data_IF_656103499321
#
_entry.id   IF_656103499321
#
_cell.length_a   1.000
_cell.length_b   1.000
_cell.length_c   1.000
_cell.angle_alpha   90.00
_cell.angle_beta   90.00
_cell.angle_gamma   90.00
#
_symmetry.space_group_name_H-M   'P 1'
#
loop_
_entity.id
_entity.type
_entity.pdbx_description
1 polymer ?
#
# COMPACT_ATOMS: atom_id res chain seq x y z
N UNK A 1 17.19 10.70 9.40
CA UNK A 1 17.94 9.79 8.44
C UNK A 1 18.42 11.03 7.02
N UNK A 2 18.61 10.35 5.74
CA UNK A 2 18.51 11.11 5.12
C UNK A 2 17.06 11.13 3.86
N UNK A 3 17.13 11.90 3.20
CA UNK A 3 15.89 12.10 2.75
C UNK A 3 15.66 11.11 1.18
N UNK A 4 16.93 10.79 0.80
CA UNK A 4 16.85 9.42 0.05
C UNK A 4 16.80 8.58 0.81
N UNK A 5 16.57 8.07 1.87
CA UNK A 5 16.46 6.81 2.78
C UNK A 5 15.96 5.93 2.18
N UNK A 6 14.73 5.89 1.43
CA UNK A 6 14.18 4.99 1.07
C UNK A 6 14.27 4.62 -0.86
N UNK A 7 15.42 5.65 -1.00
CA UNK A 7 15.74 5.45 -2.51
C UNK A 7 16.36 4.47 -2.79
N UNK A 8 17.02 3.17 -1.76
CA UNK A 8 17.62 1.91 -1.84
C UNK A 8 16.63 1.22 -1.80
N UNK A 9 16.97 -0.08 -2.61
CA UNK A 9 16.00 -0.55 -2.97
C UNK A 9 15.68 -1.83 -1.98
N UNK A 10 17.36 -2.60 -1.23
CA UNK A 10 17.60 -3.32 -0.38
C UNK A 10 16.75 -2.93 1.10
N UNK A 11 16.78 -1.69 1.14
CA UNK A 11 16.12 -0.80 2.17
C UNK A 11 14.29 -1.16 2.40
N UNK A 12 13.48 -0.94 1.25
CA UNK A 12 12.30 -0.88 0.71
C UNK A 12 11.91 -2.54 0.60
N UNK A 13 12.66 -3.30 0.48
CA UNK A 13 12.86 -4.96 0.72
C UNK A 13 12.85 -5.54 1.87
N UNK A 14 13.59 -4.68 3.00
CA UNK A 14 13.71 -5.20 3.93
C UNK A 14 12.23 -5.03 4.69
N UNK A 15 11.85 -3.38 4.81
CA UNK A 15 10.34 -3.22 5.07
C UNK A 15 9.40 -4.31 4.84
N UNK A 16 9.16 -4.41 3.11
CA UNK A 16 8.56 -5.21 2.60
C UNK A 16 8.40 -6.83 3.57
N UNK A 17 9.61 -7.68 3.68
CA UNK A 17 9.95 -8.56 4.63
C UNK A 17 9.81 -8.66 6.02
N UNK A 18 9.99 -7.43 6.24
CA UNK A 18 9.64 -7.08 8.08
C UNK A 18 8.06 -7.06 8.48
N UNK A 19 7.30 -6.60 7.64
CA UNK A 19 5.69 -6.31 7.55
C UNK A 19 5.09 -8.16 8.42
N UNK A 20 4.55 -7.96 8.99
CA UNK A 20 3.61 -9.08 9.52
C UNK A 20 2.41 -9.27 9.02
N UNK A 21 2.20 -9.59 7.82
CA UNK A 21 1.09 -9.53 6.85
C UNK A 21 0.01 -10.07 7.65
N UNK A 22 0.42 -11.83 7.99
CA UNK A 22 -1.34 -12.52 8.52
C UNK A 22 -1.40 -12.25 9.80
N UNK A 23 -0.34 -12.23 10.60
CA UNK A 23 -0.50 -11.43 11.99
C UNK A 23 -1.50 -10.17 12.35
N UNK A 24 -0.95 -9.36 11.17
CA UNK A 24 -1.94 -7.72 10.88
C UNK A 24 -3.26 -8.41 10.93
N UNK A 25 -3.83 -9.05 9.30
CA UNK A 25 -4.67 -9.28 8.95
C UNK A 25 -5.93 -10.15 10.33
N UNK A 26 -5.35 -10.78 10.75
CA UNK A 26 -5.43 -11.26 12.11
C UNK A 26 -5.91 -10.55 13.29
N UNK A 27 -5.59 -9.53 13.21
CA UNK A 27 -5.33 -8.52 14.57
C UNK A 27 -6.29 -7.43 14.13
N UNK A 28 -5.84 -6.53 12.91
CA UNK A 28 -6.92 -5.34 12.40
C UNK A 28 -7.93 -5.70 11.86
N UNK A 29 -8.06 -7.17 11.40
CA UNK A 29 -9.40 -7.54 10.45
C UNK A 29 -10.34 -8.54 10.84
N UNK A 30 -9.81 -8.98 12.11
CA UNK A 30 -10.56 -10.94 12.47
C UNK A 30 -10.14 -11.73 11.40
N UNK A 31 -9.36 -11.58 10.50
CA UNK A 31 -9.39 -12.44 8.99
C UNK A 31 -10.00 -11.73 8.18
N UNK A 32 -11.08 -10.67 8.24
CA UNK A 32 -11.68 -10.45 7.06
C UNK A 32 -11.04 -9.33 6.17
N UNK A 33 -10.23 -10.12 5.91
CA UNK A 33 -9.20 -9.12 4.46
C UNK A 33 -8.15 -10.03 3.88
N UNK A 34 -8.04 -10.24 2.65
CA UNK A 34 -6.75 -10.57 2.27
C UNK A 34 -5.54 -9.58 1.70
N UNK A 35 -4.77 -10.23 1.90
CA UNK A 35 -3.11 -9.46 1.21
C UNK A 35 -3.35 -9.12 0.14
N UNK A 36 -3.01 -7.99 -0.74
CA UNK A 36 -3.20 -7.51 -1.87
C UNK A 36 -1.60 -8.12 -2.44
N UNK A 37 -1.46 -8.41 -3.75
CA UNK A 37 0.06 -8.66 -4.10
C UNK A 37 0.73 -7.27 -5.01
N UNK A 38 -0.56 -6.05 -5.51
CA UNK A 38 0.04 -5.21 -6.05
C UNK A 38 -1.62 -3.97 -5.87
N UNK A 39 -1.25 -2.80 -6.81
CA UNK A 39 -2.83 -2.27 -6.37
C UNK A 39 -3.97 -2.58 -7.55
N UNK A 40 -3.35 -3.43 -8.00
CA UNK A 40 -4.73 -4.08 -8.82
C UNK A 40 -5.09 -4.84 -8.10
N UNK A 41 -6.43 -4.93 -7.44
CA UNK A 41 -7.00 -5.28 -6.64
C UNK A 41 -8.04 -6.42 -7.07
N UNK A 42 -8.12 -7.78 -6.11
CA UNK A 42 -9.35 -8.42 -6.48
C UNK A 42 -10.80 -7.77 -6.68
N UNK A 43 -10.92 -8.44 -8.40
CA UNK A 43 -11.91 -8.14 -8.74
C UNK A 43 -12.12 -7.29 -9.55
N UNK A 44 -10.72 -6.55 -10.05
CA UNK A 44 -10.66 -5.63 -11.27
C UNK A 44 -10.05 -6.68 -12.46
N UNK A 45 -10.11 -6.29 -13.51
CA UNK A 45 -9.60 -6.62 -14.88
C UNK A 45 -8.13 -7.19 -14.32
N UNK A 46 -7.19 -8.18 -14.82
CA UNK A 46 -5.74 -8.01 -14.77
C UNK A 46 -5.43 -8.68 -13.65
N UNK A 47 -6.61 -8.12 -12.42
CA UNK A 47 -6.17 -9.33 -11.39
C UNK A 47 -5.75 -10.30 -11.36
N UNK A 48 -4.31 -11.20 -10.93
CA UNK A 48 -3.89 -12.63 -10.93
C UNK A 48 -3.50 -12.75 -9.21
N UNK A 49 -3.87 -13.80 -8.88
CA UNK A 49 -3.80 -14.34 -7.54
C UNK A 49 -2.20 -14.95 -7.54
N UNK A 50 -2.08 -15.54 -8.79
CA UNK A 50 -0.84 -16.18 -8.69
C UNK A 50 0.82 -15.43 -8.21
N UNK A 51 0.20 -13.99 -8.48
CA UNK A 51 1.52 -12.87 -8.97
C UNK A 51 2.10 -13.15 -7.29
N UNK A 52 3.53 -12.93 -7.39
CA UNK A 52 4.40 -12.95 -6.11
C UNK A 52 3.87 -12.11 -5.33
N UNK A 53 3.82 -12.28 -3.75
CA UNK A 53 3.58 -11.23 -2.87
C UNK A 53 4.80 -11.46 -1.58
N UNK A 54 5.20 -10.54 -1.17
CA UNK A 54 6.21 -10.43 -0.21
C UNK A 54 5.29 -11.23 1.16
N UNK A 55 5.92 -11.90 1.98
CA UNK A 55 5.63 -13.00 2.95
C UNK A 55 6.87 -12.41 4.22
N UNK A 56 6.45 -12.19 5.63
CA UNK A 56 6.93 -12.19 6.82
C UNK A 56 8.29 -12.76 6.46
N UNK A 57 9.46 -12.50 6.46
CA UNK A 57 10.50 -13.58 6.52
C UNK A 57 11.56 -12.25 7.30
N UNK A 58 11.93 -12.64 9.02
CA UNK A 58 12.71 -12.38 9.34
C UNK A 58 14.21 -12.08 8.86
N UNK A 59 14.32 -13.09 8.82
CA UNK A 59 15.76 -13.20 7.77
C UNK A 59 16.28 -12.83 6.71
N UNK A 60 14.93 -12.32 5.74
CA UNK A 60 15.34 -12.08 4.64
C UNK A 60 15.36 -10.53 5.16
N UNK A 61 14.43 -10.21 5.85
CA UNK A 61 14.63 -8.57 6.02
C UNK A 61 15.66 -7.98 6.91
N UNK A 62 16.22 -9.11 7.16
CA UNK A 62 17.27 -9.02 8.22
C UNK A 62 18.80 -8.74 7.73
N UNK A 63 18.78 -9.73 6.09
CA UNK A 63 19.89 -9.65 5.38
C UNK A 63 19.99 -8.32 4.11
N UNK A 64 18.62 -8.03 3.78
CA UNK A 64 18.39 -6.55 3.46
C UNK A 64 18.59 -5.40 4.32
N UNK A 65 18.50 -5.25 5.34
CA UNK A 65 19.08 -4.48 6.29
C UNK A 65 20.66 -4.41 5.84
N UNK A 66 21.15 -4.98 6.24
CA UNK A 66 22.66 -5.51 6.19
C UNK A 66 23.46 -5.60 4.87
N UNK A 67 22.82 -5.33 3.65
CA UNK A 67 23.36 -5.10 2.79
C UNK A 67 23.36 -3.56 2.42
N UNK A 68 21.49 -3.14 2.50
CA UNK A 68 21.45 -1.42 2.19
C UNK A 68 22.75 -0.39 2.64
N UNK A 69 22.60 0.39 1.81
CA UNK A 69 24.01 1.36 1.87
C UNK A 69 25.45 0.68 2.53
N UNK A 70 25.68 -0.33 1.88
CA UNK A 70 26.78 -1.45 1.79
C UNK A 70 27.52 -1.69 3.21
N UNK A 71 26.21 -2.24 3.96
CA UNK A 71 26.29 -2.15 5.45
C UNK A 71 25.85 -0.95 7.10
N UNK A 72 25.93 0.33 6.15
CA UNK A 72 26.31 1.69 6.84
C UNK A 72 24.74 1.48 7.94
N UNK A 73 23.83 1.03 7.21
CA UNK A 73 22.51 0.97 7.74
C UNK A 73 22.09 0.47 8.92
N UNK A 74 22.68 -0.97 9.13
CA UNK A 74 23.03 -1.85 9.94
C UNK A 74 23.30 -1.35 11.20
N UNK A 75 24.75 -0.73 10.34
CA UNK A 75 25.95 -0.29 11.97
C UNK A 75 25.11 1.22 12.67
N UNK A 76 24.82 2.06 12.01
CA UNK A 76 24.12 3.17 12.28
C UNK A 76 22.93 3.12 12.82
N UNK A 77 22.21 2.48 12.47
CA UNK A 77 20.66 2.67 12.55
C UNK A 77 19.83 3.87 11.67
N UNK A 78 18.61 4.26 11.79
CA UNK A 78 17.94 5.22 11.56
C UNK A 78 16.57 5.21 12.72
N UNK A 79 16.30 6.28 12.18
CA UNK A 79 15.21 7.05 13.15
C UNK A 79 14.49 8.14 12.26
N UNK A 80 12.98 7.88 12.25
CA UNK A 80 11.47 9.12 11.67
C UNK A 80 10.83 8.15 12.41
N UNK A 81 9.66 9.28 11.88
CA UNK A 81 8.33 9.32 12.63
C UNK A 81 7.11 8.68 11.02
N UNK A 82 6.82 7.52 11.52
CA UNK A 82 5.88 6.93 10.50
C UNK A 82 3.98 7.72 11.03
N UNK A 83 3.46 8.16 10.18
CA UNK A 83 2.13 8.83 10.49
C UNK A 83 1.16 8.26 10.01
N UNK A 84 -0.20 7.96 10.82
CA UNK A 84 -1.22 7.87 10.56
C UNK A 84 -2.46 8.43 11.12
N UNK A 85 -3.72 8.51 10.63
CA UNK A 85 -4.91 9.65 10.88
C UNK A 85 -5.38 9.33 11.65
N UNK A 86 -5.55 10.26 13.12
CA UNK A 86 -6.11 9.81 14.04
C UNK A 86 -7.60 9.11 14.04
N UNK A 87 -7.48 8.27 15.01
CA UNK A 87 -9.26 7.49 15.19
C UNK A 87 -9.24 5.73 14.21
N UNK A 88 -8.34 6.08 13.43
CA UNK A 88 -7.43 4.99 12.27
C UNK A 88 -6.63 3.72 13.39
N UNK A 89 -7.89 2.69 14.03
CA UNK A 89 -6.68 1.77 14.91
C UNK A 89 -6.21 0.98 14.11
N UNK A 90 -6.58 0.20 12.82
CA UNK A 90 -5.93 -0.43 12.15
C UNK A 90 -4.77 -0.08 11.59
N UNK A 91 -4.59 1.63 11.14
CA UNK A 91 -3.34 2.54 10.66
C UNK A 91 -2.14 2.03 11.66
N UNK A 92 -2.74 2.59 12.81
CA UNK A 92 -2.02 2.57 13.71
C UNK A 92 -1.39 1.14 14.16
N UNK A 93 -2.11 -0.08 13.67
CA UNK A 93 -1.74 -1.49 14.23
C UNK A 93 -0.60 -2.24 13.40
N UNK A 94 -0.88 -1.65 11.66
CA UNK A 94 0.38 -1.54 10.36
C UNK A 94 1.72 -1.03 11.15
N UNK A 95 1.70 -0.27 11.57
CA UNK A 95 2.75 0.93 12.04
C UNK A 95 3.15 0.32 13.26
N UNK A 96 2.59 0.26 14.46
CA UNK A 96 2.87 -0.26 15.50
C UNK A 96 4.13 -1.48 15.34
N UNK A 97 3.42 -2.50 14.64
CA UNK A 97 3.54 -3.42 14.09
C UNK A 97 5.14 -3.73 13.55
N UNK A 98 5.00 -2.82 12.39
CA UNK A 98 6.81 -2.31 11.65
C UNK A 98 7.86 -2.09 12.66
N UNK A 99 7.16 -0.84 13.38
CA UNK A 99 8.24 -0.08 15.32
C UNK A 99 8.71 -1.30 15.71
N UNK A 100 7.61 -2.39 16.16
CA UNK A 100 8.13 -3.43 17.13
C UNK A 100 8.88 -4.17 16.19
N UNK A 101 8.66 -4.64 15.17
CA UNK A 101 9.47 -5.74 14.56
C UNK A 101 11.10 -5.08 14.49
N UNK A 102 11.26 -3.63 13.80
CA UNK A 102 12.22 -3.04 13.54
C UNK A 102 13.55 -2.91 14.44
N UNK A 103 12.53 -2.89 15.86
CA UNK A 103 13.43 -2.50 17.21
C UNK A 103 14.15 -4.09 17.56
N UNK A 104 13.01 -4.55 16.96
CA UNK A 104 13.37 -6.44 17.58
C UNK A 104 14.63 -6.60 17.00
N UNK A 105 14.83 -6.70 15.79
CA UNK A 105 15.95 -6.61 15.05
C UNK A 105 17.03 -6.24 14.84
N UNK A 106 17.42 -4.40 15.28
CA UNK A 106 18.25 -3.87 15.66
C UNK A 106 17.90 -2.64 16.60
N UNK A 107 17.85 -2.79 17.90
CA UNK A 107 17.46 -1.55 18.85
C UNK A 107 17.97 -0.14 18.28
N UNK A 108 18.73 0.05 16.88
CA UNK A 108 19.04 1.15 16.55
C UNK A 108 18.16 1.80 15.45
N UNK A 109 17.17 0.45 15.50
CA UNK A 109 16.22 0.74 14.27
C UNK A 109 15.14 1.35 15.08
N UNK A 110 14.33 2.86 14.87
CA UNK A 110 13.77 3.60 15.84
C UNK A 110 12.73 4.17 15.01
N UNK A 111 11.17 3.37 14.88
CA UNK A 111 10.21 4.14 14.05
C UNK A 111 8.92 4.84 15.19
N UNK A 112 8.89 6.21 15.35
CA UNK A 112 7.94 6.76 16.18
C UNK A 112 6.92 6.37 14.95
N UNK A 113 5.23 5.69 15.86
CA UNK A 113 4.20 6.32 15.15
C UNK A 113 3.39 7.30 15.66
N UNK A 114 2.66 7.99 15.04
CA UNK A 114 1.98 9.15 15.41
C UNK A 114 0.84 9.58 15.04
N UNK A 115 -0.27 9.94 15.30
CA UNK A 115 -1.53 10.16 15.32
C UNK A 115 -1.85 11.54 14.51
N UNK A 116 -2.12 11.69 13.52
CA UNK A 116 -2.52 12.91 13.28
C UNK A 116 -4.01 13.20 12.52
N UNK A 117 -4.53 14.53 12.82
CA UNK A 117 -5.84 15.14 12.18
C UNK A 117 -5.81 15.10 11.01
N UNK A 118 -7.00 14.22 10.14
CA UNK A 118 -7.01 14.35 8.71
C UNK A 118 -6.25 15.07 7.82
N UNK A 119 -6.85 16.45 8.24
CA UNK A 119 -6.45 18.01 7.97
C UNK A 119 -5.08 18.10 7.55
N UNK A 120 -4.32 17.90 8.96
CA UNK A 120 -2.81 18.14 8.75
C UNK A 120 -2.03 17.07 8.11
N UNK A 121 -2.28 15.78 8.07
CA UNK A 121 -1.98 14.59 7.43
C UNK A 121 -2.00 14.73 6.22
N UNK A 122 -2.96 15.36 5.55
CA UNK A 122 -3.31 15.70 4.03
C UNK A 122 -2.10 16.44 3.88
N UNK A 123 -2.05 17.80 4.55
CA UNK A 123 -1.37 19.08 4.21
C UNK A 123 0.39 18.84 4.34
N UNK A 124 0.72 17.77 5.44
CA UNK A 124 1.70 17.14 5.24
C UNK A 124 2.18 16.26 4.33
N UNK A 125 1.52 15.64 3.64
CA UNK A 125 1.25 14.36 2.36
C UNK A 125 1.79 15.10 1.32
N UNK A 126 0.85 16.33 1.11
CA UNK A 126 1.10 16.90 0.14
C UNK A 126 2.08 17.77 -0.13
N UNK A 127 2.75 18.44 1.21
CA UNK A 127 4.18 19.08 1.38
C UNK A 127 5.37 17.99 1.42
N UNK A 128 5.05 16.56 0.96
CA UNK A 128 5.86 16.01 0.86
C UNK A 128 6.81 15.50 2.59
N UNK A 129 6.38 15.31 3.56
CA UNK A 129 6.88 15.47 5.00
C UNK A 129 6.56 14.59 5.77
N UNK A 130 6.00 13.20 5.19
CA UNK A 130 5.46 11.97 5.99
C UNK A 130 6.36 11.11 4.96
N UNK A 131 7.50 10.77 5.87
CA UNK A 131 8.60 9.34 5.51
C UNK A 131 7.81 8.48 5.15
N UNK A 132 7.37 8.37 6.27
CA UNK A 132 6.55 6.66 6.16
C UNK A 132 4.74 6.96 7.14
N UNK A 133 3.58 6.37 6.19
CA UNK A 133 2.33 6.50 6.61
C UNK A 133 1.76 5.54 5.73
N UNK A 134 0.70 4.97 6.41
CA UNK A 134 -0.26 4.42 5.76
C UNK A 134 -1.74 4.69 5.36
N UNK A 135 -2.03 4.78 4.15
CA UNK A 135 -2.79 5.41 3.29
C UNK A 135 -3.17 4.05 2.36
N UNK A 136 -4.91 4.19 1.86
CA UNK A 136 -5.36 3.22 1.29
C UNK A 136 -6.21 3.96 -0.02
N UNK A 137 -6.28 3.02 -1.11
CA UNK A 137 -7.22 3.75 -2.09
C UNK A 137 -8.61 2.86 -2.10
N UNK A 138 -9.84 3.83 -2.44
CA UNK A 138 -11.35 3.24 -2.81
C UNK A 138 -11.29 3.01 -4.17
N UNK A 139 -11.69 2.21 -4.98
CA UNK A 139 -11.97 2.29 -6.53
C UNK A 139 -12.98 3.34 -6.82
N UNK A 140 -12.97 4.58 -7.84
CA UNK A 140 -13.44 5.53 -7.87
C UNK A 140 -14.65 5.35 -9.21
N UNK A 141 -13.96 4.31 -10.09
CA UNK A 141 -14.10 3.00 -11.06
C UNK A 141 -14.05 1.94 -11.27
N UNK A 142 -14.24 1.15 -11.82
CA UNK A 142 -14.25 -0.23 -11.76
C UNK A 142 -13.37 -0.70 -12.65
N UNK A 143 -12.20 -0.26 -12.78
CA UNK A 143 -11.17 -0.46 -13.63
C UNK A 143 -9.59 -0.13 -13.23
N UNK A 144 -8.75 -1.24 -13.74
CA UNK A 144 -7.14 -0.89 -13.12
C UNK A 144 -6.87 0.17 -13.53
N UNK A 145 -6.73 1.02 -14.73
CA UNK A 145 -6.34 2.49 -14.15
C UNK A 145 -6.46 3.01 -13.07
N UNK A 146 -7.90 2.91 -12.69
CA UNK A 146 -7.81 3.99 -11.23
C UNK A 146 -6.82 3.76 -10.18
N UNK A 147 -7.01 2.70 -10.32
CA UNK A 147 -5.59 2.56 -9.05
C UNK A 147 -3.99 2.31 -9.55
N UNK A 148 -3.87 2.00 -10.57
CA UNK A 148 -2.55 1.96 -11.54
C UNK A 148 -2.16 3.57 -11.91
N UNK A 149 -2.64 4.26 -11.91
CA UNK A 149 -2.74 5.83 -11.91
C UNK A 149 -2.11 6.38 -10.79
N UNK A 150 -3.02 6.15 -9.55
CA UNK A 150 -3.13 7.05 -8.55
C UNK A 150 -1.69 6.24 -8.03
N UNK A 151 -1.39 5.23 -8.15
CA UNK A 151 -0.59 4.37 -7.14
C UNK A 151 0.96 4.45 -8.11
N UNK A 152 1.19 4.29 -9.52
CA UNK A 152 2.40 4.19 -10.30
C UNK A 152 2.68 5.08 -10.78
N UNK A 153 1.69 6.20 -11.35
CA UNK A 153 2.16 7.10 -12.06
C UNK A 153 2.71 8.22 -11.81
N UNK A 154 3.88 8.85 -12.11
CA UNK A 154 5.11 9.66 -11.81
C UNK A 154 3.98 11.26 -11.34
N UNK A 155 3.05 11.31 -12.07
CA UNK A 155 1.84 12.21 -11.65
C UNK A 155 0.50 11.80 -10.70
N UNK A 156 0.81 10.73 -10.54
CA UNK A 156 -0.34 10.08 -9.32
C UNK A 156 -0.42 10.41 -8.13
N UNK A 157 -1.95 10.36 -7.40
CA UNK A 157 -2.24 10.69 -6.42
C UNK A 157 -0.80 10.39 -5.20
N UNK A 158 -0.23 9.12 -4.96
CA UNK A 158 1.01 8.24 -4.48
C UNK A 158 1.89 8.50 -5.05
N UNK A 159 2.15 7.95 -6.37
CA UNK A 159 3.33 7.95 -7.46
C UNK A 159 4.38 9.32 -6.80
N UNK A 160 3.78 10.45 -7.35
CA UNK A 160 4.18 12.12 -7.26
C UNK A 160 4.62 12.43 -6.11
N UNK A 161 4.53 11.75 -4.84
CA UNK A 161 4.82 11.33 -3.17
C UNK A 161 6.13 10.67 -3.47
N UNK A 162 6.71 10.07 -3.97
CA UNK A 162 7.52 8.68 -3.15
C UNK A 162 8.83 9.57 -3.82
N UNK A 163 8.87 10.81 -4.22
CA UNK A 163 10.29 11.54 -4.56
C UNK A 163 10.83 11.17 -5.52
N UNK A 164 11.65 11.95 -5.79
CA UNK A 164 12.35 12.54 -7.37
C UNK A 164 12.87 11.29 -7.98
N UNK A 165 13.16 10.23 -7.15
CA UNK A 165 14.20 9.07 -7.46
C UNK A 165 13.08 7.59 -8.16
N UNK A 166 11.71 8.09 -7.59
CA UNK A 166 11.07 7.42 -7.72
C UNK A 166 10.26 7.93 -9.24
N UNK A 167 9.65 8.98 -9.19
CA UNK A 167 8.95 9.92 -10.01
C UNK A 167 9.97 10.28 -11.87
N UNK A 168 11.38 10.54 -11.39
CA UNK A 168 11.91 10.08 -12.80
C UNK A 168 12.35 8.68 -13.28
N UNK A 169 12.11 7.65 -12.49
CA UNK A 169 11.99 5.74 -12.60
C UNK A 169 10.72 5.77 -13.14
N UNK A 170 9.57 6.53 -12.51
CA UNK A 170 8.01 6.21 -13.23
C UNK A 170 8.07 6.26 -14.58
N UNK A 171 8.72 7.93 -15.10
CA UNK A 171 8.13 8.43 -16.58
C UNK A 171 9.12 7.37 -17.76
N UNK A 172 10.18 6.82 -17.04
CA UNK A 172 10.85 5.58 -18.07
C UNK A 172 9.60 4.46 -18.11
N UNK A 173 9.85 3.47 -16.92
CA UNK A 173 9.78 2.55 -16.60
C UNK A 173 8.35 1.88 -16.55
N UNK A 174 7.24 2.94 -15.77
CA UNK A 174 6.05 2.66 -15.55
C UNK A 174 4.52 3.66 -15.93
N UNK A 175 5.11 5.07 -16.00
CA UNK A 175 3.91 5.84 -16.89
C UNK A 175 3.66 5.32 -18.57
N UNK A 176 4.53 4.65 -19.31
CA UNK A 176 4.25 3.79 -20.40
C UNK A 176 3.23 2.73 -20.38
N UNK A 177 3.53 2.24 -19.14
CA UNK A 177 1.99 0.88 -19.12
C UNK A 177 0.84 1.18 -18.10
N UNK A 178 1.03 2.63 -17.31
CA UNK A 178 -0.20 3.13 -17.15
C UNK A 178 -1.12 3.71 -18.00
N UNK A 179 -0.61 4.49 -19.11
CA UNK A 179 -0.75 5.14 -20.61
C UNK A 179 -1.30 4.00 -21.02
N UNK A 180 -0.76 2.77 -21.16
CA UNK A 180 -1.46 1.61 -21.94
C UNK A 180 -2.60 1.21 -21.69
N UNK A 181 -2.52 1.10 -19.88
CA UNK A 181 -4.16 0.83 -19.52
C UNK A 181 -5.05 1.46 -20.42
N UNK A 182 -4.93 2.77 -20.29
CA UNK A 182 -6.01 3.92 -20.63
C UNK A 182 -6.44 3.39 -21.86
N UNK A 183 -5.41 3.48 -22.63
CA UNK A 183 -5.44 3.59 -24.42
C UNK A 183 -5.69 2.01 -24.97
N UNK A 184 -5.20 1.30 -24.13
CA UNK A 184 -6.00 -0.65 -25.04
C UNK A 184 -6.83 -0.33 -24.54
N UNK A 185 -7.94 -1.17 -25.96
CA UNK A 185 -9.35 -1.59 -25.71
C UNK A 185 -9.22 -3.06 -25.88
N UNK A 186 -8.83 -4.09 -26.08
CA UNK A 186 -8.62 -5.82 -25.82
C UNK A 186 -8.37 -6.07 -24.32
N UNK A 187 -9.26 -6.97 -23.80
CA UNK A 187 -9.18 -6.84 -22.41
C UNK A 187 -8.20 -7.58 -21.90
N UNK A 188 -7.65 -8.63 -22.68
CA UNK A 188 -6.31 -9.93 -22.27
C UNK A 188 -5.42 -8.96 -22.70
N UNK A 189 -5.02 -7.70 -23.94
CA UNK A 189 -4.19 -7.08 -24.00
C UNK A 189 -4.02 -6.15 -22.80
N UNK A 190 -4.73 -5.46 -22.10
CA UNK A 190 -5.14 -4.46 -20.99
C UNK A 190 -4.44 -5.77 -19.75
N UNK A 191 -5.01 -6.79 -19.57
CA UNK A 191 -4.20 -8.06 -18.50
C UNK A 191 -3.56 -8.15 -18.12
N UNK A 192 -2.55 -8.06 -19.24
CA UNK A 192 -1.17 -8.49 -19.52
C UNK A 192 -0.47 -7.12 -18.95
N UNK A 193 -1.03 -5.98 -19.49
CA UNK A 193 -0.37 -4.82 -18.99
C UNK A 193 -0.41 -4.56 -17.27
N UNK A 194 -1.56 -4.55 -17.27
CA UNK A 194 -1.79 -4.75 -15.16
C UNK A 194 -0.68 -5.94 -15.01
N UNK A 195 -0.66 -7.06 -15.35
CA UNK A 195 0.49 -8.01 -14.67
C UNK A 195 1.55 -7.91 -14.83
N UNK A 196 1.74 -6.67 -15.61
CA UNK A 196 3.32 -5.90 -16.25
C UNK A 196 3.63 -5.20 -14.73
N UNK A 197 2.63 -4.42 -14.56
CA UNK A 197 2.61 -3.56 -13.71
C UNK A 197 2.96 -3.68 -12.45
N UNK A 198 2.18 -4.83 -11.87
CA UNK A 198 2.01 -5.57 -10.65
C UNK A 198 3.42 -6.41 -10.63
N UNK A 199 4.51 -6.83 -11.70
CA UNK A 199 5.33 -7.55 -10.93
C UNK A 199 6.40 -6.58 -11.09
N UNK A 200 6.77 -5.17 -11.82
CA UNK A 200 7.48 -4.51 -11.63
C UNK A 200 7.26 -3.58 -10.12
N UNK A 201 6.38 -3.31 -9.46
CA UNK A 201 5.56 -3.05 -8.12
C UNK A 201 6.79 -4.04 -7.30
N UNK A 202 6.13 -5.31 -7.41
CA UNK A 202 6.82 -6.47 -6.61
C UNK A 202 8.35 -5.91 -6.95
N UNK A 203 8.89 -6.46 -7.95
CA UNK A 203 10.98 -6.69 -8.27
C UNK A 203 11.27 -5.42 -7.41
N UNK A 204 10.50 -4.35 -7.33
CA UNK A 204 10.72 -2.56 -6.75
C UNK A 204 10.42 -2.26 -5.70
N UNK A 205 9.63 -3.06 -4.94
CA UNK A 205 9.16 -2.84 -3.19
C UNK A 205 8.77 -1.46 -3.13
N UNK A 206 8.11 -1.08 -3.67
CA UNK A 206 7.45 0.72 -3.90
C UNK A 206 6.37 0.37 -2.73
N UNK A 207 5.87 -0.76 -2.78
CA UNK A 207 4.28 -0.54 -1.56
C UNK A 207 4.74 -1.43 -1.04
N UNK A 208 3.90 -1.94 0.42
CA UNK A 208 3.77 -2.33 1.26
C UNK A 208 2.70 -2.48 1.59
N UNK A 209 1.95 -3.82 0.51
CA UNK A 209 0.36 -3.95 0.18
C UNK A 209 -0.03 -4.83 1.87
N UNK A 210 -0.86 -4.11 2.38
CA UNK A 210 -1.15 -4.69 3.32
C UNK A 210 -2.48 -5.32 3.98
N UNK A 211 -3.55 -4.77 2.79
CA UNK A 211 -4.49 -5.40 3.12
C UNK A 211 -5.51 -5.04 1.89
N UNK A 212 -6.72 -5.78 1.64
CA UNK A 212 -8.05 -5.26 0.89
C UNK A 212 -9.06 -6.29 1.95
N UNK A 213 -9.81 -5.32 2.57
CA UNK A 213 -10.50 -5.66 3.64
C UNK A 213 -11.79 -6.46 2.94
N UNK A 214 -12.75 -7.40 3.40
CA UNK A 214 -14.18 -7.82 3.07
C UNK A 214 -15.16 -6.80 3.55
N UNK A 215 -16.14 -6.11 2.05
CA UNK A 215 -16.98 -5.67 3.27
C UNK A 215 -18.29 -6.41 3.75
N UNK A 216 -18.34 -6.58 4.94
CA UNK A 216 -20.11 -6.49 5.32
C UNK A 216 -20.96 -5.93 5.55
N UNK A 217 -22.42 -6.49 5.45
CA UNK A 217 -23.51 -5.47 5.56
C UNK A 217 -24.33 -6.33 6.86
N UNK A 218 -24.85 -5.58 8.20
CA UNK A 218 -25.34 -6.08 9.06
C UNK A 218 -26.56 -5.30 9.32
N UNK A 219 -27.87 -5.33 8.82
CA UNK A 219 -28.88 -4.60 9.18
C UNK A 219 -29.78 -5.59 9.66
N UNK A 220 -30.97 -4.68 10.29
CA UNK A 220 -32.10 -5.20 11.16
C UNK A 220 -32.93 -6.57 9.75
N UNK A 221 -33.51 -7.50 10.15
CA UNK A 221 -34.43 -8.34 8.97
C UNK A 221 -35.71 -7.61 8.32
N UNK A 222 -36.06 -6.76 9.41
CA UNK A 222 -37.34 -6.17 8.25
C UNK A 222 -37.12 -5.02 7.58
N UNK A 223 -35.91 -4.96 7.39
CA UNK A 223 -34.87 -3.51 6.47
C UNK A 223 -35.06 -4.44 5.00
N UNK A 224 -35.74 -3.89 3.97
CA UNK A 224 -35.72 -4.61 2.79
C UNK A 224 -35.29 -3.36 1.64
N UNK A 225 -34.79 -3.92 0.32
CA UNK A 225 -34.24 -2.91 -0.68
C UNK A 225 -32.53 -2.72 -0.71
N UNK A 226 -32.17 -3.36 0.35
CA UNK A 226 -30.72 -3.49 -0.32
C UNK A 226 -30.19 -4.51 -0.74
N UNK A 227 -29.04 -3.62 -1.53
CA UNK A 227 -28.11 -4.74 -2.22
C UNK A 227 -26.73 -4.14 -2.38
N UNK A 228 -26.25 -5.34 -2.71
CA UNK A 228 -24.73 -4.97 -2.54
C UNK A 228 -24.17 -4.05 -4.20
N UNK A 229 -23.35 -2.86 -3.96
CA UNK A 229 -23.05 -2.32 -5.06
C UNK A 229 -21.20 -1.62 -4.85
N UNK A 230 -20.05 -2.55 -5.58
CA UNK A 230 -19.04 -2.36 -5.03
C UNK A 230 -18.86 -1.00 -5.48
N UNK A 231 -18.90 -0.57 -6.54
CA UNK A 231 -18.90 1.27 -6.98
C UNK A 231 -19.98 2.44 -6.28
N UNK A 232 -20.74 1.50 -5.66
CA UNK A 232 -21.99 3.03 -4.76
C UNK A 232 -20.94 2.73 -2.96
N UNK A 233 -20.09 4.16 -2.81
CA UNK A 233 -19.71 4.73 -1.80
C UNK A 233 -21.02 4.65 -0.57
N UNK A 234 -20.87 4.36 0.70
CA UNK A 234 -22.18 4.67 1.44
C UNK A 234 -23.25 3.74 1.31
N UNK A 235 -24.55 4.18 1.80
CA UNK A 235 -26.01 3.67 1.80
C UNK A 235 -26.99 4.43 0.81
N UNK A 236 -27.38 3.64 0.05
CA UNK A 236 -28.93 4.39 -0.62
C UNK A 236 -29.93 3.87 0.20
N UNK A 237 -30.22 5.27 1.18
CA UNK A 237 -31.20 5.17 1.77
C UNK A 237 -32.59 5.48 1.02
N UNK A 238 -32.87 5.59 -0.16
CA UNK A 238 -33.79 5.81 -0.92
C UNK A 238 -34.50 4.18 -1.39
N UNK A 239 -33.12 3.35 -1.63
CA UNK A 239 -33.35 2.08 -1.69
C UNK A 239 -34.35 1.83 -0.62
N UNK A 240 -33.86 1.88 0.71
CA UNK A 240 -34.35 0.96 1.49
C UNK A 240 -36.41 1.24 2.18
N UNK A 241 -36.57 0.32 2.61
CA UNK A 241 -37.70 0.49 3.36
C UNK A 241 -37.67 -0.21 4.73
N UNK A 242 -38.87 -0.48 5.19
CA UNK A 242 -39.45 -1.31 6.26
C UNK A 242 -40.43 -2.51 6.18
#
# INVERSE_FOLDING_TARGET
MPSDFFSNLDVRKAFSYLFPYKQYIQEAWNGMAIQPNSAIIKGLPGYDPDLPMYEQNIAKATEYFKKAYDGKLWQEGFKFTAVYNTGNSVRQLALDALSNYARQINPKFQITVIGELWSNFLSDYVAGRLPMYMMGWQADYPDPYDFADAYYASTGAYGATLGASYTTWAQKNMDPLVNSLMTTVNPSQRAKIAEEISTLDHENALYIWTDQPEGYWVERTWVKGWYWNAMRPGIDFYSLSK
#
